data_IF_254450199529
#
_entry.id   IF_254450199529
#
_cell.length_a   1.000
_cell.length_b   1.000
_cell.length_c   1.000
_cell.angle_alpha   90.00
_cell.angle_beta   90.00
_cell.angle_gamma   90.00
#
_symmetry.space_group_name_H-M   'P 1'
#
loop_
_entity.id
_entity.type
_entity.pdbx_description
1 polymer ?
#
# COMPACT_ATOMS: atom_id res chain seq x y z
N UNK A 1 11.27 -23.12 -5.20
CA UNK A 1 12.04 -21.95 -5.27
C UNK A 1 11.02 -21.12 -6.51
N UNK A 2 10.50 -19.82 -6.18
CA UNK A 2 10.02 -18.74 -7.32
C UNK A 2 10.72 -18.73 -8.36
N UNK A 3 10.54 -18.87 -9.77
CA UNK A 3 10.89 -18.47 -10.50
C UNK A 3 11.31 -16.97 -10.64
N UNK A 4 12.28 -16.45 -11.68
CA UNK A 4 13.18 -14.90 -11.69
C UNK A 4 12.02 -14.36 -11.68
N UNK A 5 11.03 -14.18 -12.64
CA UNK A 5 9.74 -13.74 -12.98
C UNK A 5 9.23 -13.44 -11.78
N UNK A 6 9.06 -14.04 -11.09
CA UNK A 6 8.06 -14.40 -9.59
C UNK A 6 8.89 -13.64 -8.67
N UNK A 7 10.12 -13.74 -8.33
CA UNK A 7 10.92 -12.45 -7.55
C UNK A 7 11.17 -11.12 -7.83
N UNK A 8 10.87 -11.09 -9.38
CA UNK A 8 11.07 -9.10 -9.61
C UNK A 8 9.54 -8.87 -9.43
N UNK A 9 8.27 -9.64 -9.84
CA UNK A 9 7.17 -9.10 -9.16
C UNK A 9 7.25 -8.82 -8.02
N UNK A 10 7.96 -9.50 -7.03
CA UNK A 10 7.67 -9.23 -5.54
C UNK A 10 8.63 -8.66 -5.15
N UNK A 11 9.69 -7.74 -5.90
CA UNK A 11 10.17 -6.71 -5.40
C UNK A 11 9.48 -5.43 -6.22
N UNK A 12 9.21 -5.90 -6.83
CA UNK A 12 8.08 -4.48 -7.81
C UNK A 12 6.53 -4.03 -6.42
N UNK A 13 6.24 -5.33 -5.93
CA UNK A 13 5.50 -5.19 -5.27
C UNK A 13 5.71 -4.65 -3.80
N UNK A 14 7.03 -5.01 -3.41
CA UNK A 14 7.66 -4.27 -2.21
C UNK A 14 7.50 -3.01 -2.22
N UNK A 15 8.36 -2.70 -3.30
CA UNK A 15 8.52 -1.08 -3.64
C UNK A 15 7.06 -0.80 -3.55
N UNK A 16 6.30 -0.93 -4.49
CA UNK A 16 4.96 0.13 -4.11
C UNK A 16 4.05 -0.36 -2.50
N UNK A 17 4.55 -1.27 -1.55
CA UNK A 17 4.04 -0.81 0.03
C UNK A 17 4.90 0.19 0.53
N UNK A 18 6.16 0.39 -0.21
CA UNK A 18 7.28 1.17 0.69
C UNK A 18 6.37 2.79 0.18
N UNK A 19 6.10 2.93 -1.22
CA UNK A 19 5.11 3.87 -1.32
C UNK A 19 3.99 4.41 -0.73
N UNK A 20 3.26 3.19 -0.55
CA UNK A 20 2.23 3.51 -0.19
C UNK A 20 2.12 4.08 1.78
N UNK A 21 2.91 3.45 2.54
CA UNK A 21 3.09 3.66 3.02
C UNK A 21 4.04 5.42 3.77
N UNK A 22 4.60 5.27 2.60
CA UNK A 22 5.27 7.00 2.68
C UNK A 22 3.36 7.91 2.54
N UNK A 23 2.97 7.57 1.70
CA UNK A 23 1.62 8.65 1.07
C UNK A 23 0.36 7.84 2.42
N UNK A 24 0.52 7.18 3.09
CA UNK A 24 -0.77 6.94 3.75
C UNK A 24 -0.03 8.07 5.17
N UNK A 25 1.31 7.83 5.82
CA UNK A 25 1.67 8.91 6.62
C UNK A 25 1.48 10.25 6.51
N UNK A 26 2.19 10.70 5.11
CA UNK A 26 1.94 12.36 4.83
C UNK A 26 0.38 12.54 4.39
N UNK A 27 -0.41 11.69 4.51
CA UNK A 27 -1.16 12.09 4.73
C UNK A 27 -2.99 11.85 5.62
N UNK A 28 -2.03 10.78 6.19
CA UNK A 28 -2.34 11.20 8.47
C UNK A 28 -1.62 12.29 8.77
N UNK A 29 -0.45 12.88 8.20
CA UNK A 29 0.25 14.14 8.98
C UNK A 29 -0.95 15.43 8.89
N UNK A 30 -1.45 15.38 7.60
CA UNK A 30 -2.09 16.46 6.82
C UNK A 30 -3.69 16.42 7.65
N UNK A 31 -4.13 15.44 7.95
CA UNK A 31 -5.27 15.34 9.19
C UNK A 31 -5.49 15.87 10.06
N UNK A 32 -6.47 17.08 10.37
CA UNK A 32 -6.50 17.51 11.34
C UNK A 32 -7.01 16.95 12.48
N UNK A 33 -6.27 17.30 13.69
CA UNK A 33 -6.87 16.48 14.73
C UNK A 33 -8.49 16.14 15.17
N UNK A 34 -9.75 16.77 14.62
CA UNK A 34 -10.67 16.60 14.70
C UNK A 34 -11.16 16.94 13.47
N UNK A 35 -10.82 16.67 11.93
CA UNK A 35 -11.37 16.96 11.13
C UNK A 35 -11.15 15.95 9.94
N UNK A 36 -12.65 15.88 9.79
CA UNK A 36 -13.33 15.36 8.50
C UNK A 36 -13.41 15.79 7.33
N UNK A 37 -11.99 16.33 7.05
CA UNK A 37 -12.00 16.37 5.42
C UNK A 37 -12.10 15.66 4.53
N UNK A 38 -13.50 15.62 4.02
CA UNK A 38 -13.73 14.24 2.88
C UNK A 38 -12.59 13.80 1.80
N UNK A 39 -12.24 15.27 1.45
CA UNK A 39 -11.40 14.44 0.13
C UNK A 39 -10.02 13.98 0.93
N UNK A 40 -9.45 14.12 1.80
CA UNK A 40 -8.14 13.48 2.58
C UNK A 40 -8.45 12.52 3.61
N UNK A 41 -9.80 12.04 3.55
CA UNK A 41 -9.88 10.77 4.37
C UNK A 41 -10.24 9.56 3.11
N UNK A 42 -10.75 10.26 1.92
CA UNK A 42 -10.82 9.43 0.77
C UNK A 42 -9.31 9.22 0.32
N UNK A 43 -8.36 9.42 0.23
CA UNK A 43 -7.46 9.77 -0.08
C UNK A 43 -6.69 8.61 1.03
N UNK A 44 -6.60 8.40 1.81
CA UNK A 44 -6.25 7.70 3.47
C UNK A 44 -6.93 6.60 2.42
N UNK A 45 -8.44 6.73 3.00
CA UNK A 45 -9.09 4.81 2.24
C UNK A 45 -8.44 4.48 1.06
N UNK A 46 -7.97 5.49 -0.03
CA UNK A 46 -7.47 4.34 -1.14
C UNK A 46 -6.59 3.74 -0.94
N UNK A 47 -5.21 4.43 -0.39
CA UNK A 47 -4.40 4.17 -0.15
C UNK A 47 -4.32 3.14 1.09
N UNK A 48 -4.86 2.85 1.90
CA UNK A 48 -4.73 2.15 2.63
C UNK A 48 -5.77 0.39 1.99
N UNK A 49 -6.50 0.47 1.14
CA UNK A 49 -7.63 -0.33 0.14
C UNK A 49 -6.24 -0.67 -0.58
N UNK A 50 -5.51 0.18 -1.29
CA UNK A 50 -4.49 -0.46 -2.30
C UNK A 50 -3.29 -1.04 -1.24
N UNK A 51 -2.73 -0.89 -0.20
CA UNK A 51 -2.02 -1.44 0.44
C UNK A 51 -2.55 -2.90 0.76
N UNK A 52 -3.56 -3.04 1.11
CA UNK A 52 -4.35 -4.46 1.87
C UNK A 52 -4.44 -5.45 0.00
N UNK A 53 -4.89 -4.77 -1.09
CA UNK A 53 -4.32 -5.39 -2.46
C UNK A 53 -3.14 -5.93 -2.44
N UNK A 54 -2.07 -5.10 -2.53
CA UNK A 54 -0.51 -5.36 -2.59
C UNK A 54 0.14 -6.13 -1.58
N UNK A 55 -0.39 -6.33 -0.56
CA UNK A 55 -0.01 -7.57 0.13
C UNK A 55 -0.93 -8.74 0.24
N UNK A 56 -1.98 -8.85 -0.30
CA UNK A 56 -3.04 -9.93 -0.81
C UNK A 56 -1.60 -10.86 -2.21
N UNK A 57 -1.62 -9.63 -3.15
CA UNK A 57 -0.95 -10.36 -4.41
C UNK A 57 0.44 -10.70 -3.47
N UNK A 58 1.29 -10.04 -2.84
CA UNK A 58 2.12 -10.46 -2.14
C UNK A 58 2.50 -11.71 -1.37
N UNK A 59 1.06 -11.90 -0.62
CA UNK A 59 1.52 -13.47 -0.15
C UNK A 59 1.16 -14.38 -0.71
N UNK A 60 0.53 -14.46 -1.79
CA UNK A 60 -0.17 -15.15 -2.91
C UNK A 60 1.20 -15.55 -3.87
N UNK A 61 1.74 -14.64 -3.97
CA UNK A 61 3.06 -14.93 -5.15
C UNK A 61 4.03 -15.53 -3.87
N UNK A 62 4.19 -15.58 -2.33
CA UNK A 62 5.09 -16.10 -1.57
C UNK A 62 4.71 -17.67 -1.30
N UNK A 63 3.43 -17.56 -1.44
CA UNK A 63 2.76 -19.07 -0.51
C UNK A 63 2.20 -20.19 -1.97
N UNK A 64 3.21 -19.20 -3.06
CA UNK A 64 2.77 -20.32 -4.91
C UNK A 64 4.28 -21.12 -4.43
#
# INVERSE_FOLDING_TARGET
>A
MPKKKDQDKIDELKKRMVELETLIRETKSRLPAHSTKPPVMMDLLDYEDEYDAVLKKLNTLKNK
#
